data_IF_147522169293
#
_entry.id   IF_147522169293
#
_cell.length_a   1.000
_cell.length_b   1.000
_cell.length_c   1.000
_cell.angle_alpha   90.00
_cell.angle_beta   90.00
_cell.angle_gamma   90.00
#
_symmetry.space_group_name_H-M   'P 1'
#
loop_
_entity.id
_entity.type
_entity.pdbx_description
1 polymer ?
#
# COMPACT_ATOMS: atom_id res chain seq x y z
N UNK A 1 -71.22 38.71 -55.85
CA UNK A 1 -70.67 37.50 -56.85
C UNK A 1 -69.56 37.14 -55.91
N UNK A 2 -69.89 36.01 -55.01
CA UNK A 2 -69.84 34.42 -55.37
C UNK A 2 -68.45 34.41 -55.47
N UNK A 3 -68.23 33.53 -54.45
CA UNK A 3 -67.12 32.49 -54.30
C UNK A 3 -65.30 32.73 -54.90
N UNK A 4 -64.22 31.72 -54.52
CA UNK A 4 -64.54 30.39 -54.07
C UNK A 4 -63.04 30.59 -52.82
N UNK A 5 -63.29 29.74 -52.34
CA UNK A 5 -62.28 28.85 -51.49
C UNK A 5 -60.51 28.36 -51.60
N UNK A 6 -59.98 28.39 -50.58
CA UNK A 6 -58.84 27.35 -50.72
C UNK A 6 -58.02 27.97 -49.22
N UNK A 7 -58.25 27.03 -48.04
CA UNK A 7 -57.61 27.14 -46.93
C UNK A 7 -56.92 25.51 -47.31
N UNK A 8 -55.55 26.23 -46.81
CA UNK A 8 -55.62 24.14 -46.11
C UNK A 8 -54.79 24.83 -45.21
N UNK A 9 -55.11 24.79 -43.46
CA UNK A 9 -54.42 23.81 -42.28
C UNK A 9 -53.17 24.29 -41.49
N UNK A 10 -53.21 24.81 -40.47
CA UNK A 10 -52.27 24.87 -39.54
C UNK A 10 -52.05 23.78 -38.99
N UNK A 11 -51.16 23.48 -38.47
CA UNK A 11 -50.36 23.51 -37.24
C UNK A 11 -49.29 24.24 -36.49
N UNK A 12 -49.76 24.71 -35.77
CA UNK A 12 -48.32 25.54 -34.66
C UNK A 12 -48.18 24.23 -33.75
N UNK A 13 -46.35 23.80 -34.33
CA UNK A 13 -46.00 22.75 -33.34
C UNK A 13 -44.61 22.42 -33.36
N UNK A 14 -43.62 23.56 -33.46
CA UNK A 14 -42.18 23.65 -33.72
C UNK A 14 -41.20 24.26 -32.05
N UNK A 15 -41.81 24.17 -31.45
CA UNK A 15 -41.06 24.59 -30.49
C UNK A 15 -40.86 23.49 -28.95
N UNK A 16 -41.10 22.26 -29.21
CA UNK A 16 -41.40 21.17 -28.15
C UNK A 16 -39.85 19.97 -28.20
N UNK A 17 -39.23 20.15 -29.60
CA UNK A 17 -38.46 18.99 -29.62
C UNK A 17 -37.10 19.15 -29.24
N UNK A 18 -36.56 20.11 -29.39
CA UNK A 18 -35.00 20.67 -29.23
C UNK A 18 -34.53 20.55 -27.54
N UNK A 19 -35.61 20.72 -26.87
CA UNK A 19 -35.24 20.63 -25.23
C UNK A 19 -35.36 19.27 -24.83
N UNK A 20 -35.44 18.09 -25.75
CA UNK A 20 -35.21 16.78 -25.33
C UNK A 20 -33.78 15.96 -25.46
N UNK A 21 -33.49 16.35 -26.65
CA UNK A 21 -31.59 16.19 -26.79
C UNK A 21 -30.81 16.50 -26.38
N UNK A 22 -30.72 17.42 -25.18
CA UNK A 22 -29.34 18.20 -24.22
C UNK A 22 -29.79 17.64 -23.02
N UNK A 23 -30.68 16.59 -22.77
CA UNK A 23 -31.23 15.98 -21.14
C UNK A 23 -29.98 13.94 -21.86
N UNK A 24 -29.99 13.70 -22.62
CA UNK A 24 -29.58 12.43 -23.06
C UNK A 24 -28.20 12.24 -23.09
N UNK A 25 -27.54 13.44 -23.45
CA UNK A 25 -26.08 13.30 -23.47
C UNK A 25 -25.29 13.98 -22.13
N UNK A 26 -26.35 14.30 -20.68
CA UNK A 26 -25.39 14.29 -20.03
C UNK A 26 -25.67 13.13 -18.61
N UNK A 27 -26.66 11.96 -19.14
CA UNK A 27 -26.66 10.96 -18.33
C UNK A 27 -25.46 9.91 -19.04
N UNK A 28 -24.81 9.87 -20.15
CA UNK A 28 -24.18 9.12 -20.64
C UNK A 28 -22.92 9.18 -20.36
N UNK A 29 -22.49 10.29 -20.04
CA UNK A 29 -21.14 10.67 -19.51
C UNK A 29 -21.17 10.63 -17.91
N UNK A 30 -21.41 10.30 -17.25
CA UNK A 30 -21.91 10.30 -15.77
C UNK A 30 -21.96 8.77 -15.52
N UNK A 31 -22.54 7.72 -16.18
CA UNK A 31 -22.24 5.88 -16.13
C UNK A 31 -20.70 5.50 -16.56
N UNK A 32 -20.48 6.15 -17.67
CA UNK A 32 -18.62 5.69 -18.16
C UNK A 32 -18.19 6.13 -17.16
N UNK A 33 -17.72 7.50 -16.36
CA UNK A 33 -16.77 7.34 -15.70
C UNK A 33 -16.76 7.31 -14.41
N UNK A 34 -17.84 6.76 -13.71
CA UNK A 34 -18.40 5.74 -12.71
C UNK A 34 -17.55 4.70 -12.75
N UNK A 35 -17.95 3.76 -13.48
CA UNK A 35 -17.24 2.65 -13.92
C UNK A 35 -15.93 2.41 -13.78
N UNK A 36 -15.16 3.70 -14.69
CA UNK A 36 -13.86 4.46 -14.56
C UNK A 36 -13.02 3.89 -13.69
N UNK A 37 -13.41 4.72 -12.96
CA UNK A 37 -13.14 5.14 -10.89
C UNK A 37 -13.10 3.48 -10.34
N UNK A 38 -14.43 3.25 -9.92
CA UNK A 38 -14.04 1.56 -9.53
C UNK A 38 -13.42 0.53 -10.05
N UNK A 39 -12.89 0.65 -11.17
CA UNK A 39 -11.58 -0.05 -11.76
C UNK A 39 -10.37 0.56 -11.46
N UNK A 40 -10.23 1.36 -11.43
CA UNK A 40 -8.77 1.94 -11.01
C UNK A 40 -8.90 2.30 -9.35
N UNK A 41 -10.17 2.60 -8.45
CA UNK A 41 -9.46 2.13 -7.09
C UNK A 41 -9.04 0.83 -6.89
N UNK A 42 -10.05 -0.28 -7.34
CA UNK A 42 -9.76 -1.28 -6.98
C UNK A 42 -8.32 -1.93 -7.57
N UNK A 43 -7.58 -1.21 -8.91
CA UNK A 43 -6.77 -1.53 -8.89
C UNK A 43 -5.49 -0.69 -8.13
N UNK A 44 -5.80 0.06 -7.50
CA UNK A 44 -4.73 0.73 -6.17
C UNK A 44 -4.65 -0.26 -5.40
N UNK A 45 -6.05 -0.54 -4.72
CA UNK A 45 -5.85 -1.98 -3.43
C UNK A 45 -5.39 -2.30 -3.39
N UNK A 46 -5.92 -3.46 -4.85
CA UNK A 46 -4.69 -4.70 -5.23
C UNK A 46 -3.38 -4.41 -5.05
N UNK A 47 -2.81 -2.91 -5.71
CA UNK A 47 -1.42 -3.00 -5.48
C UNK A 47 -0.83 -2.09 -4.53
N UNK A 48 -1.71 -1.84 -3.25
CA UNK A 48 -1.25 -1.73 -1.81
C UNK A 48 -1.39 -2.94 -1.29
N UNK A 49 -2.07 -4.07 -1.34
CA UNK A 49 -2.22 -5.39 -0.74
C UNK A 49 -0.91 -5.88 -1.13
N UNK A 50 -0.49 -6.22 -2.59
CA UNK A 50 0.94 -6.34 -3.15
C UNK A 50 1.78 -6.02 -2.19
N UNK A 51 2.37 -4.34 -2.24
CA UNK A 51 3.19 -4.11 -1.62
C UNK A 51 3.10 -4.56 -0.08
N UNK A 52 2.42 -4.12 0.75
CA UNK A 52 2.28 -4.68 1.86
C UNK A 52 2.64 -6.00 2.12
N UNK A 53 2.52 -6.97 1.59
CA UNK A 53 2.28 -8.46 1.35
C UNK A 53 4.12 -8.42 0.87
N UNK A 54 4.57 -7.59 -0.14
CA UNK A 54 6.02 -7.21 -0.31
C UNK A 54 7.30 -7.15 0.95
N UNK A 55 6.41 -6.21 2.04
CA UNK A 55 7.11 -5.75 2.98
C UNK A 55 7.39 -6.83 3.81
N UNK A 56 6.12 -7.22 4.10
CA UNK A 56 5.87 -8.26 5.04
C UNK A 56 7.07 -9.12 4.90
N UNK A 57 7.18 -9.78 3.71
CA UNK A 57 8.17 -10.55 3.57
C UNK A 57 9.61 -10.34 2.94
N UNK A 58 9.74 -9.29 3.47
CA UNK A 58 11.17 -8.95 3.74
C UNK A 58 11.25 -8.32 4.75
N UNK A 59 10.37 -7.64 5.59
CA UNK A 59 10.34 -8.36 7.64
C UNK A 59 10.88 -9.58 7.60
N UNK A 60 10.33 -10.03 7.50
CA UNK A 60 10.28 -11.72 7.46
C UNK A 60 11.60 -12.04 7.33
N UNK A 61 12.28 -11.81 6.36
CA UNK A 61 13.08 -12.38 5.81
C UNK A 61 14.80 -11.53 6.51
N UNK A 62 14.63 -10.67 6.82
CA UNK A 62 15.21 -9.98 7.73
C UNK A 62 15.35 -10.38 8.99
N UNK A 63 14.52 -10.51 9.48
CA UNK A 63 14.53 -11.18 11.23
C UNK A 63 14.55 -12.47 11.07
N UNK A 64 14.47 -13.10 10.29
CA UNK A 64 15.11 -14.92 10.25
C UNK A 64 16.58 -14.61 9.83
N UNK A 65 17.35 -13.95 9.10
CA UNK A 65 18.57 -13.75 9.15
C UNK A 65 19.35 -13.21 10.18
N UNK A 66 18.53 -12.65 10.91
CA UNK A 66 19.29 -11.53 12.42
C UNK A 66 19.10 -12.82 13.14
N UNK A 67 18.14 -13.15 13.55
CA UNK A 67 18.07 -14.46 14.68
C UNK A 67 19.24 -15.56 14.65
N UNK A 68 18.94 -15.97 12.95
CA UNK A 68 20.21 -16.93 12.44
C UNK A 68 21.62 -16.67 12.56
N UNK A 69 21.45 -15.18 12.87
CA UNK A 69 23.18 -14.71 12.99
C UNK A 69 23.51 -14.59 14.43
N UNK A 70 22.81 -14.38 15.16
CA UNK A 70 22.44 -14.19 17.16
C UNK A 70 23.03 -15.66 17.37
N UNK A 71 21.67 -16.49 16.84
CA UNK A 71 22.15 -17.83 17.40
C UNK A 71 23.96 -18.42 16.96
N UNK A 72 24.00 -18.32 15.72
CA UNK A 72 25.62 -18.73 15.62
C UNK A 72 26.68 -17.84 16.42
N UNK A 73 26.63 -16.78 16.96
CA UNK A 73 27.14 -16.06 17.43
C UNK A 73 27.20 -16.80 18.69
N UNK A 74 26.31 -16.61 19.26
CA UNK A 74 25.83 -16.91 20.79
C UNK A 74 26.73 -18.62 21.02
N UNK A 75 26.29 -19.36 19.99
CA UNK A 75 26.83 -21.02 19.61
C UNK A 75 28.52 -21.15 19.78
N UNK A 76 28.56 -19.47 19.47
CA UNK A 76 30.50 -19.71 19.06
C UNK A 76 30.86 -18.85 20.42
N UNK A 77 30.18 -17.93 21.01
CA UNK A 77 31.08 -17.58 22.43
C UNK A 77 30.27 -17.93 23.49
N UNK A 78 29.53 -19.30 23.45
CA UNK A 78 29.09 -20.13 24.65
C UNK A 78 30.28 -21.70 24.58
N UNK A 79 30.29 -21.79 23.51
CA UNK A 79 32.12 -22.84 23.26
C UNK A 79 33.02 -22.45 23.66
N UNK A 80 33.24 -21.07 23.35
CA UNK A 80 34.67 -20.22 23.68
C UNK A 80 35.16 -19.94 24.91
N UNK A 81 33.14 -19.59 26.24
CA UNK A 81 33.43 -19.59 27.32
C UNK A 81 33.52 -20.74 27.83
N UNK A 82 32.54 -21.59 27.39
CA UNK A 82 33.16 -23.52 28.32
C UNK A 82 34.55 -23.83 28.05
N UNK A 83 35.26 -23.78 26.87
CA UNK A 83 36.41 -24.19 26.80
C UNK A 83 38.08 -23.15 27.77
N UNK A 84 37.17 -21.65 27.88
CA UNK A 84 37.92 -20.88 28.63
C UNK A 84 37.63 -21.30 30.12
N UNK A 85 36.56 -21.88 30.44
CA UNK A 85 36.49 -21.92 31.99
C UNK A 85 36.66 -23.23 31.92
N UNK A 86 36.81 -24.74 31.65
CA UNK A 86 37.51 -25.57 31.13
C UNK A 86 39.41 -25.90 31.43
N UNK A 87 39.63 -24.48 31.04
CA UNK A 87 41.12 -24.23 31.07
C UNK A 87 41.49 -23.43 32.69
N UNK A 88 40.34 -23.05 33.57
CA UNK A 88 40.92 -22.19 34.43
C UNK A 88 40.48 -20.75 34.49
N UNK A 89 39.95 -20.41 33.41
CA UNK A 89 40.73 -19.23 32.87
C UNK A 89 39.11 -18.39 32.62
N UNK A 90 38.41 -18.22 34.33
CA UNK A 90 36.94 -17.90 34.63
C UNK A 90 36.61 -16.55 33.82
N UNK A 91 37.68 -15.45 33.90
CA UNK A 91 37.58 -14.17 33.85
C UNK A 91 37.16 -13.90 32.08
N UNK A 92 38.14 -14.96 31.47
CA UNK A 92 38.18 -14.68 30.15
C UNK A 92 36.47 -15.53 29.49
N UNK A 93 36.09 -16.63 30.19
CA UNK A 93 34.52 -16.89 30.17
C UNK A 93 33.90 -15.80 30.80
N UNK A 94 33.52 -15.47 31.98
CA UNK A 94 32.75 -14.12 32.11
C UNK A 94 32.91 -12.71 31.34
N UNK A 95 33.91 -12.75 30.33
CA UNK A 95 34.34 -11.70 29.42
C UNK A 95 33.95 -12.26 27.90
N UNK A 96 33.76 -13.17 27.58
CA UNK A 96 32.77 -13.69 26.28
C UNK A 96 31.23 -13.52 26.51
N UNK A 97 30.49 -13.91 27.69
CA UNK A 97 29.12 -14.77 27.82
C UNK A 97 28.72 -12.59 28.10
N UNK A 98 29.48 -11.67 28.74
CA UNK A 98 29.22 -10.05 28.61
C UNK A 98 29.41 -9.84 27.12
N UNK A 99 29.99 -10.25 26.62
CA UNK A 99 30.36 -10.07 24.78
C UNK A 99 29.32 -10.72 23.96
N UNK A 100 28.64 -11.56 24.12
CA UNK A 100 27.26 -12.53 23.97
C UNK A 100 26.47 -11.13 24.48
N UNK A 101 25.84 -11.17 25.59
CA UNK A 101 24.81 -10.24 26.02
C UNK A 101 24.93 -8.77 24.97
N UNK A 102 26.21 -8.34 24.65
CA UNK A 102 25.86 -7.55 23.81
C UNK A 102 26.39 -7.11 22.67
N UNK A 103 26.30 -8.36 22.37
CA UNK A 103 25.99 -8.51 20.90
C UNK A 103 24.70 -8.61 20.45
N UNK A 104 24.10 -8.94 21.05
CA UNK A 104 22.32 -9.81 21.55
C UNK A 104 21.46 -8.35 21.26
N UNK A 105 21.95 -7.37 22.55
CA UNK A 105 21.18 -6.16 22.35
C UNK A 105 21.49 -5.09 21.58
N UNK A 106 22.75 -5.46 20.30
CA UNK A 106 22.94 -4.39 19.02
C UNK A 106 22.51 -5.37 18.16
N UNK A 107 21.91 -6.90 17.85
CA UNK A 107 20.86 -7.54 17.07
C UNK A 107 19.08 -6.92 17.16
N UNK A 108 18.99 -6.84 18.44
CA UNK A 108 18.16 -6.57 18.96
C UNK A 108 17.40 -4.76 18.30
N UNK A 109 18.06 -3.80 18.93
CA UNK A 109 18.47 -2.46 18.54
C UNK A 109 18.73 -2.45 16.86
N UNK A 110 19.13 -3.35 16.02
CA UNK A 110 19.22 -3.49 14.55
C UNK A 110 17.86 -3.80 13.86
N UNK A 111 17.22 -4.89 14.71
CA UNK A 111 15.84 -5.09 14.48
C UNK A 111 14.84 -4.04 14.64
N UNK A 112 14.60 -3.69 15.86
CA UNK A 112 13.63 -2.83 16.05
C UNK A 112 13.96 -1.30 14.99
N UNK A 113 15.20 -1.09 14.68
CA UNK A 113 15.48 0.16 13.70
C UNK A 113 14.91 0.17 11.81
N UNK A 114 15.39 -1.99 11.92
CA UNK A 114 14.49 -1.79 10.77
C UNK A 114 12.82 -2.19 10.69
N UNK A 115 12.10 -2.43 11.41
CA UNK A 115 10.97 -2.94 11.90
C UNK A 115 10.38 -1.16 11.42
N UNK A 116 10.86 -0.10 11.88
CA UNK A 116 10.43 1.43 11.86
C UNK A 116 10.92 1.66 10.86
N UNK A 117 12.02 1.37 9.78
CA UNK A 117 12.29 2.06 8.76
C UNK A 117 10.99 1.17 7.80
N UNK A 118 10.37 0.30 8.01
CA UNK A 118 9.81 -0.76 7.36
C UNK A 118 8.38 -0.15 7.33
N UNK A 119 7.81 0.06 8.65
CA UNK A 119 6.67 0.48 9.07
C UNK A 119 6.48 2.10 7.92
N UNK A 120 7.23 3.01 8.56
CA UNK A 120 7.90 4.16 7.84
C UNK A 120 7.88 4.25 6.48
N UNK A 121 7.99 3.45 5.81
CA UNK A 121 8.22 2.77 4.29
C UNK A 121 6.74 2.60 3.89
N UNK A 122 5.90 1.84 4.63
CA UNK A 122 4.74 1.57 4.55
C UNK A 122 3.74 2.50 4.63
N UNK A 123 4.01 3.30 5.37
CA UNK A 123 2.49 4.62 5.85
C UNK A 123 3.18 5.66 4.62
N UNK A 124 4.15 5.68 3.84
CA UNK A 124 4.55 6.66 2.91
C UNK A 124 3.76 6.13 1.63
N UNK A 125 3.43 4.80 1.44
CA UNK A 125 3.40 3.93 0.27
C UNK A 125 1.66 4.16 0.41
N UNK A 126 0.53 4.24 1.60
CA UNK A 126 -0.53 3.85 1.92
C UNK A 126 -0.69 5.48 1.86
N UNK A 127 -0.34 6.17 2.02
CA UNK A 127 -0.52 8.10 1.49
C UNK A 127 -0.13 8.56 0.59
N UNK A 128 0.58 7.65 -0.24
CA UNK A 128 0.72 8.23 -1.77
C UNK A 128 -0.75 7.58 -2.65
N UNK A 129 -1.06 6.53 -2.26
CA UNK A 129 -2.15 5.88 -2.84
C UNK A 129 -3.43 6.37 -2.49
N UNK A 130 -3.67 6.92 -1.30
CA UNK A 130 -4.86 7.47 -0.41
C UNK A 130 -4.57 8.79 -1.68
N UNK A 131 -3.91 9.58 -1.83
CA UNK A 131 -3.80 10.61 -2.21
C UNK A 131 -3.94 10.53 -3.93
N UNK A 132 -3.40 9.21 -4.69
CA UNK A 132 -3.79 8.95 -5.97
C UNK A 132 -5.35 9.03 -6.20
N UNK A 133 -5.79 7.96 -5.18
CA UNK A 133 -6.99 7.44 -5.24
C UNK A 133 -8.05 8.68 -5.37
N UNK A 134 -8.00 9.61 -3.68
CA UNK A 134 -8.63 11.04 -3.81
C UNK A 134 -8.20 12.05 -5.28
N UNK A 135 -7.12 12.06 -5.78
CA UNK A 135 -7.59 12.98 -6.89
C UNK A 135 -7.93 12.15 -8.52
N UNK A 136 -8.25 10.53 -8.28
CA UNK A 136 -9.23 9.92 -9.15
C UNK A 136 -10.37 10.21 -8.83
N UNK A 137 -11.19 10.21 -7.75
CA UNK A 137 -12.56 10.72 -7.32
C UNK A 137 -12.77 12.10 -7.47
N UNK A 138 -11.73 12.73 -7.35
CA UNK A 138 -11.94 15.01 -7.90
C UNK A 138 -12.34 14.37 -9.33
N UNK A 139 -11.94 13.82 -10.38
CA UNK A 139 -11.85 14.16 -11.36
C UNK A 139 -12.89 13.07 -12.28
N UNK A 140 -13.15 12.24 -11.59
CA UNK A 140 -14.67 11.48 -12.30
C UNK A 140 -15.67 12.30 -11.45
#
# INVERSE_FOLDING_TARGET
>A
MIRNARNPRRPLVASAITLLLSASFLLATGAASADTGDTVENRLDKRGDRIERRLDKKGDRIDNRLDKKGDRINSRLDRASEKAAANGNDKAARHLDRRGNRIDNKLDRRGDRLDRKLDKRGSRIDGRLDRRGQRINRRN
#
